data_IF_067946696177
#
_entry.id   IF_067946696177
#
_cell.length_a   1.000
_cell.length_b   1.000
_cell.length_c   1.000
_cell.angle_alpha   90.00
_cell.angle_beta   90.00
_cell.angle_gamma   90.00
#
_symmetry.space_group_name_H-M   'P 1'
#
loop_
_entity.id
_entity.type
_entity.pdbx_description
1 polymer ?
#
# COMPACT_ATOMS: atom_id res chain seq x y z
N UNK A 1 -5.63 9.13 18.56
CA UNK A 1 -5.43 7.98 17.82
C UNK A 1 -5.17 6.91 18.01
N UNK A 2 -6.15 5.62 18.52
CA UNK A 2 -5.72 5.03 19.18
C UNK A 2 -6.02 3.62 17.94
N UNK A 3 -4.72 3.58 17.19
CA UNK A 3 -4.38 2.84 16.17
C UNK A 3 -3.54 1.73 17.14
N UNK A 4 -3.92 0.67 16.68
CA UNK A 4 -2.62 -0.83 17.10
C UNK A 4 -1.54 -0.68 16.29
N UNK A 5 -0.97 -0.75 17.37
CA UNK A 5 1.08 -0.83 16.34
C UNK A 5 0.83 -1.83 15.16
N UNK A 6 0.27 -2.59 15.32
CA UNK A 6 0.12 -3.71 14.23
C UNK A 6 -0.15 -3.12 13.04
N UNK A 7 -1.13 -2.04 12.92
CA UNK A 7 -1.85 -2.09 11.74
C UNK A 7 -0.62 -0.52 11.19
N UNK A 8 -0.58 0.09 12.20
CA UNK A 8 0.72 0.99 11.74
C UNK A 8 2.42 0.19 11.24
N UNK A 9 2.59 -0.58 11.75
CA UNK A 9 3.61 -1.80 11.10
C UNK A 9 3.72 -2.17 9.97
N UNK A 10 2.07 -2.71 9.64
CA UNK A 10 1.42 -3.58 8.54
C UNK A 10 1.65 -2.49 7.38
N UNK A 11 0.52 -1.07 7.56
CA UNK A 11 0.55 0.13 6.36
C UNK A 11 2.53 0.90 5.83
N UNK A 12 2.87 0.29 6.71
CA UNK A 12 4.51 1.54 6.77
C UNK A 12 5.15 0.04 5.48
N UNK A 13 5.15 -1.30 5.98
CA UNK A 13 5.90 -2.30 5.51
C UNK A 13 4.95 -2.20 3.88
N UNK A 14 3.41 -2.50 3.87
CA UNK A 14 2.81 -2.31 2.61
C UNK A 14 3.48 -1.04 1.58
N UNK A 15 3.69 0.25 2.32
CA UNK A 15 4.25 1.02 1.32
C UNK A 15 5.61 1.20 1.55
N UNK A 16 6.44 0.65 1.91
CA UNK A 16 7.60 0.15 2.08
C UNK A 16 7.96 -0.48 0.67
N UNK A 17 7.44 -1.83 0.41
CA UNK A 17 7.54 -2.83 -0.59
C UNK A 17 6.97 -2.42 -1.81
N UNK A 18 6.07 -1.53 -1.57
CA UNK A 18 4.98 -0.64 -3.16
C UNK A 18 6.37 0.41 -3.53
N UNK A 19 6.98 1.48 -2.74
CA UNK A 19 8.06 2.05 -3.18
C UNK A 19 8.73 1.26 -3.82
N UNK A 20 9.91 0.62 -3.69
CA UNK A 20 10.84 -0.31 -4.28
C UNK A 20 9.98 -1.10 -5.13
N UNK A 21 9.14 -1.77 -5.46
CA UNK A 21 8.65 -1.99 -6.35
C UNK A 21 8.50 -1.28 -7.61
N UNK A 22 7.80 -0.17 -7.81
CA UNK A 22 7.05 0.90 -8.31
C UNK A 22 8.55 1.59 -8.93
N UNK A 23 9.71 2.04 -8.42
CA UNK A 23 10.70 2.60 -8.47
C UNK A 23 12.01 1.68 -9.16
N UNK A 24 11.61 0.16 -9.39
CA UNK A 24 12.72 -0.51 -10.31
C UNK A 24 11.42 -1.17 -11.33
N UNK A 25 12.36 -1.20 -12.42
CA UNK A 25 12.19 -1.30 -13.56
C UNK A 25 11.13 -2.18 -13.68
N UNK A 26 10.49 -3.32 -12.76
CA UNK A 26 9.65 -4.16 -13.05
C UNK A 26 8.60 -3.60 -12.61
N UNK A 27 8.13 -2.35 -12.22
CA UNK A 27 7.40 -1.56 -11.86
C UNK A 27 6.95 -1.36 -12.99
N UNK A 28 7.00 -1.33 -13.96
CA UNK A 28 6.59 -1.16 -14.96
C UNK A 28 6.18 -2.16 -16.26
N UNK A 29 6.37 -3.39 -15.47
CA UNK A 29 5.16 -4.63 -15.68
C UNK A 29 4.31 -4.76 -14.77
N UNK A 30 4.45 -4.43 -13.64
CA UNK A 30 3.67 -4.59 -12.46
C UNK A 30 2.46 -3.80 -12.41
N UNK A 31 1.27 -4.28 -11.90
CA UNK A 31 -0.02 -3.73 -11.72
C UNK A 31 -0.22 -3.67 -10.59
N UNK A 32 -0.74 -3.13 -9.16
CA UNK A 32 -1.09 -3.22 -8.17
C UNK A 32 -2.62 -3.21 -8.02
N UNK A 33 -3.64 -3.59 -7.64
CA UNK A 33 -4.50 -4.44 -7.43
C UNK A 33 -5.17 -4.50 -6.32
N UNK A 34 -6.27 -4.75 -6.44
CA UNK A 34 -7.31 -5.00 -5.27
C UNK A 34 -7.39 -4.46 -3.91
N UNK A 35 -7.63 -4.41 -2.53
CA UNK A 35 -8.85 -3.36 -1.19
C UNK A 35 -7.32 -2.15 -1.34
N UNK A 36 -6.39 -2.64 -1.16
CA UNK A 36 -5.10 -1.75 -0.71
C UNK A 36 -5.07 -0.82 -2.14
N UNK A 37 -5.10 -1.05 -3.17
CA UNK A 37 -5.12 -0.63 -4.27
C UNK A 37 -6.14 0.57 -4.50
N UNK A 38 -7.75 0.50 -3.78
CA UNK A 38 -8.76 0.91 -3.73
C UNK A 38 -8.76 1.96 -2.87
N UNK A 39 -8.27 1.81 -1.53
CA UNK A 39 -8.14 2.74 -0.25
C UNK A 39 -6.91 3.82 -0.62
N UNK A 40 -5.29 3.23 -0.97
CA UNK A 40 -3.98 4.18 -1.24
C UNK A 40 -4.02 4.84 -2.54
N UNK A 41 -4.45 4.29 -3.81
CA UNK A 41 -4.60 4.88 -4.46
C UNK A 41 -5.63 5.97 -5.23
N UNK A 42 -6.81 5.26 -4.81
CA UNK A 42 -8.07 5.95 -5.25
C UNK A 42 -9.02 6.13 -4.14
N UNK A 43 -8.91 5.95 -2.58
CA UNK A 43 -9.52 6.89 -1.84
C UNK A 43 -11.07 6.28 -1.53
N UNK A 44 -11.37 4.92 -2.28
CA UNK A 44 -12.75 4.45 -2.62
C UNK A 44 -13.66 3.81 -1.15
N UNK A 45 -12.53 3.19 -0.67
CA UNK A 45 -12.87 3.02 0.27
C UNK A 45 -11.38 3.20 2.12
N UNK A 46 -12.45 2.92 3.02
CA UNK A 46 -11.73 3.36 4.69
C UNK A 46 -11.53 1.55 4.44
N UNK A 47 -9.96 1.18 4.48
CA UNK A 47 -9.77 -0.08 5.14
C UNK A 47 -8.13 -0.07 5.67
N UNK A 48 -7.58 0.46 6.99
CA UNK A 48 -6.94 0.29 7.59
C UNK A 48 -6.39 1.89 6.96
#
# INVERSE_FOLDING_TARGET
>A
MNLPPEYVEKDYWVTFALFHIFKNDIGRETVFKGGTALSKCFGMIQRF
#
